data_IF_147918011048
#
_entry.id   IF_147918011048
#
_cell.length_a   1.000
_cell.length_b   1.000
_cell.length_c   1.000
_cell.angle_alpha   90.00
_cell.angle_beta   90.00
_cell.angle_gamma   90.00
#
_symmetry.space_group_name_H-M   'P 1'
#
loop_
_entity.id
_entity.type
_entity.pdbx_description
1 polymer ?
#
# COMPACT_ATOMS: atom_id res chain seq x y z
N UNK A 1 9.49 13.52 -5.50
CA UNK A 1 8.77 12.34 -5.04
C UNK A 1 7.75 11.91 -4.29
N UNK A 2 7.08 11.18 -4.66
CA UNK A 2 5.69 11.14 -3.84
C UNK A 2 5.88 9.71 -2.79
N UNK A 3 5.47 9.32 -1.88
CA UNK A 3 5.79 8.09 -0.69
C UNK A 3 4.29 8.08 -0.13
N UNK A 4 3.58 7.39 -1.04
CA UNK A 4 2.26 7.19 -1.04
C UNK A 4 1.78 6.18 0.26
N UNK A 5 1.23 5.95 1.47
CA UNK A 5 0.96 5.17 2.73
C UNK A 5 -0.24 4.83 2.39
N UNK A 6 0.06 3.78 2.88
CA UNK A 6 -1.71 2.90 2.97
C UNK A 6 -1.74 1.77 4.43
N UNK A 7 -2.67 2.33 4.92
CA UNK A 7 -2.78 1.44 6.33
C UNK A 7 -4.54 0.68 6.31
N UNK A 8 -4.57 -0.28 6.14
CA UNK A 8 -5.81 -1.07 6.10
C UNK A 8 -6.60 -0.38 7.53
N UNK A 9 -5.81 -0.12 8.18
CA UNK A 9 -6.79 0.23 9.69
C UNK A 9 -6.88 1.59 9.69
N UNK A 10 -6.33 2.77 9.00
CA UNK A 10 -6.25 3.82 9.24
C UNK A 10 -6.09 4.85 7.92
N UNK A 11 -6.76 6.02 8.20
CA UNK A 11 -6.01 7.01 6.83
C UNK A 11 -5.09 7.58 6.90
N UNK A 12 -4.43 7.66 8.36
CA UNK A 12 -3.41 8.51 8.39
C UNK A 12 -2.42 8.30 8.61
N UNK A 13 -0.90 8.46 8.41
CA UNK A 13 0.11 7.83 8.95
C UNK A 13 0.68 8.26 10.52
N UNK A 14 0.76 7.15 11.41
CA UNK A 14 1.23 7.48 12.70
C UNK A 14 2.26 7.45 12.83
N UNK A 15 2.99 8.44 13.95
CA UNK A 15 4.54 8.99 13.85
C UNK A 15 5.69 8.11 13.90
N UNK A 16 5.22 6.91 14.54
CA UNK A 16 6.15 5.51 14.33
C UNK A 16 6.32 5.18 12.88
N UNK A 17 5.27 5.10 11.81
CA UNK A 17 5.35 4.72 10.67
C UNK A 17 6.20 5.95 10.11
N UNK A 18 6.02 7.49 10.33
CA UNK A 18 6.77 8.33 9.64
C UNK A 18 8.67 8.61 9.67
N UNK A 19 8.77 7.92 10.84
CA UNK A 19 10.13 7.59 11.30
C UNK A 19 11.24 6.48 10.60
N UNK A 20 10.56 5.46 9.91
CA UNK A 20 10.72 4.33 9.12
C UNK A 20 10.73 4.92 8.04
N UNK A 21 9.44 5.67 7.10
CA UNK A 21 9.60 6.08 5.83
C UNK A 21 10.20 7.35 5.62
N UNK A 22 10.79 8.10 6.99
CA UNK A 22 11.64 8.96 6.40
C UNK A 22 13.02 8.24 6.05
N UNK A 23 13.54 7.47 6.98
CA UNK A 23 14.38 6.51 6.98
C UNK A 23 14.57 5.85 5.64
N UNK A 24 13.74 5.17 5.11
CA UNK A 24 13.38 4.67 3.53
C UNK A 24 13.67 6.05 2.67
N UNK A 25 13.21 7.34 2.63
CA UNK A 25 13.02 7.85 1.98
C UNK A 25 15.03 8.70 1.80
N UNK A 26 15.53 8.63 3.16
CA UNK A 26 17.04 9.07 2.97
C UNK A 26 18.10 8.00 2.21
N UNK A 27 17.49 6.67 2.60
CA UNK A 27 18.48 5.66 1.87
C UNK A 27 18.46 5.65 0.31
N UNK A 28 16.63 5.79 0.11
CA UNK A 28 17.00 5.86 -1.55
C UNK A 28 17.48 7.22 -2.16
N UNK A 29 16.99 8.62 -1.46
CA UNK A 29 17.91 9.54 -2.04
C UNK A 29 19.47 9.41 -2.17
N UNK A 30 20.12 8.42 -1.24
CA UNK A 30 21.31 7.97 -1.54
C UNK A 30 21.60 6.87 -2.66
N UNK A 31 20.91 6.19 -2.85
CA UNK A 31 20.87 5.43 -4.04
C UNK A 31 20.98 5.92 -5.26
N UNK A 32 19.84 7.17 -5.62
CA UNK A 32 19.60 7.37 -6.75
C UNK A 32 20.43 8.93 -6.76
N UNK A 33 20.93 9.26 -5.82
CA UNK A 33 22.09 10.49 -6.24
C UNK A 33 21.21 11.46 -6.44
N UNK A 34 19.83 11.71 -5.64
CA UNK A 34 18.90 13.09 -5.36
C UNK A 34 18.93 13.69 -4.24
N UNK A 35 18.91 14.88 -4.15
CA UNK A 35 18.60 15.58 -2.76
C UNK A 35 16.99 15.93 -3.05
N UNK A 36 16.38 15.00 -3.14
CA UNK A 36 14.94 15.25 -3.59
C UNK A 36 14.19 14.82 -2.14
N UNK A 37 13.30 15.78 -1.50
CA UNK A 37 12.65 15.37 -0.27
C UNK A 37 11.16 14.92 -0.47
N UNK A 38 11.05 13.83 -0.36
CA UNK A 38 9.78 12.61 -0.84
C UNK A 38 8.60 13.21 0.07
N UNK A 39 7.82 13.59 -0.09
CA UNK A 39 6.28 14.17 0.01
C UNK A 39 5.75 13.11 0.34
N UNK A 40 5.45 12.58 1.77
CA UNK A 40 4.44 11.82 2.35
C UNK A 40 2.84 11.83 2.57
N UNK A 41 2.25 11.03 1.74
CA UNK A 41 0.92 11.17 1.69
C UNK A 41 0.04 10.24 2.19
N UNK A 42 -0.84 10.45 2.46
CA UNK A 42 -2.01 8.91 2.60
C UNK A 42 -3.28 9.04 1.69
N UNK A 43 -3.23 8.56 0.95
CA UNK A 43 -4.55 9.32 0.04
C UNK A 43 -5.88 8.05 0.57
N UNK A 44 -6.84 8.76 0.36
CA UNK A 44 -8.07 8.00 0.37
C UNK A 44 -8.12 6.46 0.10
N UNK A 45 -8.45 5.13 0.82
CA UNK A 45 -8.47 4.11 0.43
C UNK A 45 -9.58 3.56 1.09
N UNK A 46 -9.94 2.51 1.04
CA UNK A 46 -11.12 1.23 1.92
C UNK A 46 -10.45 1.27 3.10
N UNK A 47 -11.42 0.64 3.99
CA UNK A 47 -10.47 0.47 5.39
C UNK A 47 -10.83 -0.91 5.83
N UNK A 48 -10.10 -1.16 6.43
CA UNK A 48 -10.56 -3.22 6.74
C UNK A 48 -11.63 -2.98 7.81
N UNK A 49 -12.71 -3.61 7.88
CA UNK A 49 -13.78 -4.04 8.57
C UNK A 49 -13.73 -5.11 9.67
N UNK A 50 -12.40 -6.15 9.41
CA UNK A 50 -12.24 -7.44 10.27
C UNK A 50 -11.23 -7.22 11.06
N UNK A 51 -10.64 -8.72 11.10
CA UNK A 51 -9.19 -8.23 11.67
C UNK A 51 -7.52 -9.30 11.30
N UNK A 52 -8.52 -9.57 9.89
CA UNK A 52 -7.80 -10.59 9.66
C UNK A 52 -7.62 -10.49 7.67
N UNK A 53 -7.81 -9.80 7.51
CA UNK A 53 -7.90 -9.00 5.75
C UNK A 53 -6.90 -7.72 5.90
N UNK A 54 -6.44 -7.52 6.81
CA UNK A 54 -5.12 -6.61 6.50
C UNK A 54 -4.27 -6.80 4.99
N UNK A 55 -3.37 -8.31 5.01
CA UNK A 55 -2.79 -8.58 4.11
C UNK A 55 -2.87 -8.53 2.77
N UNK A 56 -4.40 -9.19 2.45
CA UNK A 56 -5.47 -9.02 1.90
C UNK A 56 -5.70 -7.85 0.82
N UNK A 57 -5.83 -6.83 2.11
CA UNK A 57 -5.98 -5.25 1.29
C UNK A 57 -4.66 -4.43 1.41
N UNK A 58 -3.61 -4.73 1.74
CA UNK A 58 -2.23 -4.53 1.18
C UNK A 58 -2.00 -5.46 -0.25
N UNK A 59 -2.35 -6.24 -0.39
CA UNK A 59 -2.60 -7.04 -1.96
C UNK A 59 -3.15 -6.10 -2.62
N UNK A 60 -4.37 -5.81 -2.46
CA UNK A 60 -5.25 -5.15 -3.13
C UNK A 60 -4.68 -3.96 -3.41
N UNK A 61 -4.39 -3.11 -2.15
CA UNK A 61 -4.05 -1.39 -2.83
C UNK A 61 -2.82 -1.88 -4.10
N UNK A 62 -1.90 -2.42 -3.28
CA UNK A 62 -1.44 -2.93 -4.66
C UNK A 62 -1.35 -3.23 -5.81
N UNK A 63 -2.13 -3.86 -6.09
CA UNK A 63 -2.99 -4.30 -7.18
C UNK A 63 -3.42 -2.98 -8.07
N UNK A 64 -4.59 -2.57 -7.24
CA UNK A 64 -5.29 -1.33 -7.82
C UNK A 64 -4.03 0.04 -8.10
N UNK A 65 -3.27 0.02 -7.21
CA UNK A 65 -2.20 0.83 -7.97
C UNK A 65 -1.75 0.68 -9.09
N UNK A 66 -1.22 -0.37 -9.53
CA UNK A 66 -0.61 -0.88 -10.49
C UNK A 66 -1.14 -1.02 -11.89
N UNK A 67 -2.73 -1.24 -11.73
CA UNK A 67 -3.58 -0.55 -13.00
C UNK A 67 -4.28 0.44 -12.99
N UNK A 68 -3.47 1.45 -12.02
CA UNK A 68 -4.68 2.57 -11.83
C UNK A 68 -5.69 3.30 -11.63
N UNK A 69 -6.35 1.81 -10.47
CA UNK A 69 -7.77 2.05 -10.15
C UNK A 69 -7.69 2.48 -8.85
N UNK A 70 -9.11 2.91 -8.35
CA UNK A 70 -9.74 3.57 -7.13
C UNK A 70 -9.41 2.36 -6.07
N UNK A 71 -8.95 3.33 -5.54
CA UNK A 71 -8.60 2.66 -3.99
C UNK A 71 -10.05 2.42 -2.98
N UNK A 72 -11.25 3.52 -3.68
CA UNK A 72 -11.84 3.55 -2.42
C UNK A 72 -13.62 2.41 -2.82
N UNK A 73 -13.03 1.53 -4.12
CA UNK A 73 -13.87 0.41 -4.45
C UNK A 73 -14.11 -0.16 -3.59
N UNK A 74 -15.38 -0.45 -2.90
CA UNK A 74 -15.05 -1.69 -2.19
C UNK A 74 -15.00 -3.21 -3.04
N UNK A 75 -13.98 -4.49 -2.15
CA UNK A 75 -13.43 -5.18 -2.65
C UNK A 75 -13.79 -6.47 -2.20
N UNK A 76 -14.86 -7.56 -2.69
CA UNK A 76 -15.02 -8.82 -2.06
C UNK A 76 -13.57 -9.45 -1.48
N UNK A 77 -13.39 -9.52 -0.36
CA UNK A 77 -11.90 -10.06 0.04
C UNK A 77 -12.48 -11.31 -0.31
N UNK A 78 -13.28 -12.19 -0.19
CA UNK A 78 -13.49 -13.73 -0.35
C UNK A 78 -12.92 -14.08 -1.89
N UNK A 79 -13.25 -13.28 -3.04
CA UNK A 79 -13.16 -13.25 -4.23
C UNK A 79 -11.95 -12.72 -4.88
N UNK A 80 -11.34 -11.97 -3.60
CA UNK A 80 -10.07 -11.48 -4.38
C UNK A 80 -8.70 -12.22 -3.47
N UNK A 81 -8.99 -13.08 -2.11
CA UNK A 81 -8.14 -14.36 -2.25
C UNK A 81 -8.33 -15.48 -3.06
N UNK A 82 -8.75 -15.61 -3.72
CA UNK A 82 -9.32 -16.46 -4.96
C UNK A 82 -8.42 -16.01 -5.86
N UNK A 83 -8.72 -14.81 -6.46
CA UNK A 83 -7.37 -14.00 -7.15
C UNK A 83 -6.32 -14.50 -6.75
N UNK A 84 -5.81 -13.96 -6.07
CA UNK A 84 -4.32 -14.18 -5.49
C UNK A 84 -4.04 -15.54 -5.40
N UNK A 85 -4.52 -16.71 -5.22
CA UNK A 85 -3.73 -17.92 -5.12
C UNK A 85 -4.10 -18.28 -6.60
N UNK A 86 -5.34 -18.48 -7.30
CA UNK A 86 -4.81 -18.62 -8.62
C UNK A 86 -3.75 -17.87 -9.30
N UNK A 87 -3.18 -16.64 -9.08
CA UNK A 87 -2.24 -16.13 -9.59
C UNK A 87 -0.82 -17.01 -9.25
N UNK A 88 -0.92 -17.45 -8.07
CA UNK A 88 0.33 -17.89 -7.33
C UNK A 88 0.40 -19.44 -7.91
N UNK A 89 -0.68 -19.87 -8.25
CA UNK A 89 -0.57 -21.90 -8.58
C UNK A 89 -0.33 -21.40 -9.99
N UNK A 90 -0.78 -20.38 -11.35
CA UNK A 90 -0.85 -20.17 -12.35
C UNK A 90 0.51 -19.71 -12.67
N UNK A 91 1.43 -19.22 -11.74
CA UNK A 91 3.09 -18.93 -12.25
C UNK A 91 4.04 -19.57 -11.89
N UNK A 92 3.77 -21.11 -11.35
CA UNK A 92 4.55 -22.39 -11.35
C UNK A 92 4.54 -23.12 -12.56
#
# INVERSE_FOLDING_TARGET
MIFEFYDPQNKSCGQEYQILIHTWCEVLAKIFATSTKWKIICPSHILQTDNMSCGVLVCYYAYQRVQNESLNTPVNITEFRKLIYEHIISSN
#
